data_IF_825406808373
#
_entry.id   IF_825406808373
#
_cell.length_a   1.000
_cell.length_b   1.000
_cell.length_c   1.000
_cell.angle_alpha   90.00
_cell.angle_beta   90.00
_cell.angle_gamma   90.00
#
_symmetry.space_group_name_H-M   'P 1'
#
loop_
_entity.id
_entity.type
_entity.pdbx_description
1 polymer ?
#
# COMPACT_ATOMS: atom_id res chain seq x y z
N UNK A 1 3.40 -7.89 -12.57
CA UNK A 1 2.88 -7.87 -12.06
C UNK A 1 2.13 -9.57 -11.65
N UNK A 2 2.36 -9.79 -10.26
CA UNK A 2 2.48 -11.62 -9.90
C UNK A 2 0.55 -11.46 -10.14
N UNK A 3 0.46 -13.16 -10.36
CA UNK A 3 -0.93 -13.16 -10.56
C UNK A 3 -1.62 -13.26 -8.84
N UNK A 4 -1.46 -13.34 -7.46
CA UNK A 4 -1.55 -12.55 -5.87
C UNK A 4 -1.49 -10.81 -6.26
N UNK A 5 -0.34 -10.25 -6.99
CA UNK A 5 -0.73 -8.60 -7.12
C UNK A 5 -1.83 -7.90 -8.10
N UNK A 6 -2.66 -8.95 -9.62
CA UNK A 6 -3.90 -8.93 -9.48
C UNK A 6 -4.84 -9.28 -9.29
N UNK A 7 -4.94 -9.92 -8.18
CA UNK A 7 -6.13 -10.46 -7.66
C UNK A 7 -5.74 -9.36 -6.10
N UNK A 8 -4.86 -9.21 -5.36
CA UNK A 8 -5.13 -7.94 -4.81
C UNK A 8 -5.79 -6.92 -5.13
N UNK A 9 -4.98 -6.16 -6.11
CA UNK A 9 -5.87 -4.71 -7.28
C UNK A 9 -7.34 -5.17 -7.42
N UNK A 10 -7.99 -6.30 -7.77
CA UNK A 10 -9.11 -6.83 -8.21
C UNK A 10 -10.12 -6.51 -6.59
N UNK A 11 -8.97 -6.86 -5.65
CA UNK A 11 -9.98 -6.75 -4.29
C UNK A 11 -9.76 -5.59 -3.41
N UNK A 12 -8.74 -4.73 -4.18
CA UNK A 12 -8.44 -2.99 -3.96
C UNK A 12 -9.44 -2.41 -4.55
N UNK A 13 -10.06 -2.45 -5.55
CA UNK A 13 -11.34 -1.94 -6.64
C UNK A 13 -12.70 -2.49 -5.87
N UNK A 14 -12.59 -3.41 -5.31
CA UNK A 14 -13.65 -3.98 -4.83
C UNK A 14 -14.07 -3.36 -3.49
N UNK A 15 -13.22 -3.33 -2.68
CA UNK A 15 -13.23 -2.56 -1.52
C UNK A 15 -13.55 -1.04 -1.92
N UNK A 16 -12.69 -0.58 -2.50
CA UNK A 16 -12.91 1.20 -2.89
C UNK A 16 -13.85 1.35 -3.64
N UNK A 17 -14.92 0.54 -4.19
CA UNK A 17 -16.26 0.47 -4.58
C UNK A 17 -17.07 0.39 -3.37
N UNK A 18 -16.61 -0.96 -2.72
CA UNK A 18 -17.67 -0.38 -1.59
C UNK A 18 -17.53 0.36 -0.27
N UNK A 19 -16.25 1.14 -0.10
CA UNK A 19 -16.12 2.40 0.84
C UNK A 19 -16.68 3.61 -0.15
N UNK A 20 -16.22 3.48 -1.07
CA UNK A 20 -17.04 5.38 -1.57
C UNK A 20 -18.08 4.85 -2.59
N UNK A 21 -18.81 4.18 -3.20
CA UNK A 21 -20.09 3.80 -3.75
C UNK A 21 -19.87 4.27 -5.41
N UNK A 22 -21.00 4.53 -6.14
CA UNK A 22 -20.59 5.12 -7.52
C UNK A 22 -20.87 6.33 -7.36
N UNK A 23 -20.75 7.02 -6.72
CA UNK A 23 -20.37 8.98 -6.57
C UNK A 23 -18.58 8.78 -6.82
N UNK A 24 -17.88 8.33 -6.72
CA UNK A 24 -16.71 8.22 -7.01
C UNK A 24 -16.53 7.68 -7.68
N UNK A 25 -15.11 8.38 -8.70
CA UNK A 25 -14.66 8.16 -9.48
C UNK A 25 -12.98 7.51 -9.66
N UNK A 26 -13.02 6.23 -10.63
CA UNK A 26 -12.22 5.24 -10.01
C UNK A 26 -11.35 5.12 -11.17
N UNK A 27 -9.65 5.16 -11.10
CA UNK A 27 -9.02 5.00 -12.13
C UNK A 27 -7.99 3.91 -11.41
N UNK A 28 -7.24 3.27 -12.40
CA UNK A 28 -5.83 2.31 -12.16
C UNK A 28 -4.72 2.70 -13.10
N UNK A 29 -3.69 3.23 -12.63
CA UNK A 29 -2.30 3.82 -13.80
C UNK A 29 -1.70 2.15 -13.60
N UNK A 30 -1.55 1.99 -15.17
CA UNK A 30 -1.18 0.69 -15.78
C UNK A 30 0.28 1.10 -16.30
N UNK A 31 1.22 0.53 -15.85
CA UNK A 31 2.38 0.55 -16.18
C UNK A 31 3.08 -1.04 -16.77
N UNK A 32 3.96 -0.84 -17.84
CA UNK A 32 4.66 -2.03 -18.32
C UNK A 32 3.55 -3.45 -18.66
N UNK A 33 2.34 -3.08 -18.05
CA UNK A 33 0.74 -4.15 -18.86
C UNK A 33 0.22 -3.32 -20.11
N UNK A 34 0.08 -3.78 -21.08
CA UNK A 34 -0.85 -3.16 -21.78
C UNK A 34 -2.80 -3.07 -21.13
N UNK A 35 -3.08 -2.01 -21.50
CA UNK A 35 -4.37 -1.76 -21.02
C UNK A 35 -5.74 -2.64 -21.28
N UNK A 36 -5.37 -3.27 -22.51
CA UNK A 36 -6.79 -4.36 -22.63
C UNK A 36 -6.13 -6.19 -22.01
N UNK A 37 -4.95 -6.42 -22.10
CA UNK A 37 -4.42 -6.95 -20.82
C UNK A 37 -5.01 -6.62 -19.33
N UNK A 38 -4.43 -6.01 -18.94
CA UNK A 38 -5.37 -5.52 -17.73
C UNK A 38 -6.31 -5.25 -17.22
N UNK A 39 -7.37 -4.88 -18.68
CA UNK A 39 -8.71 -5.17 -18.76
C UNK A 39 -9.11 -6.09 -18.50
N UNK A 40 -8.64 -7.29 -19.07
CA UNK A 40 -8.97 -8.89 -18.93
C UNK A 40 -8.53 -10.38 -18.22
N UNK A 41 -7.54 -9.34 -17.16
CA UNK A 41 -6.86 -9.94 -15.86
C UNK A 41 -8.15 -9.17 -14.70
N UNK A 42 -8.69 -7.95 -14.75
CA UNK A 42 -9.67 -7.53 -13.82
C UNK A 42 -10.88 -7.59 -13.84
N UNK A 43 -11.35 -8.37 -15.40
CA UNK A 43 -12.59 -8.59 -15.74
C UNK A 43 -13.37 -7.91 -15.25
N UNK A 44 -14.80 -8.21 -14.59
CA UNK A 44 -15.69 -7.53 -13.97
C UNK A 44 -15.41 -5.84 -13.15
N UNK A 45 -14.37 -6.41 -12.62
CA UNK A 45 -13.83 -5.29 -11.26
C UNK A 45 -13.40 -3.73 -12.60
N UNK A 46 -12.80 -4.20 -13.34
CA UNK A 46 -12.60 -3.28 -14.30
C UNK A 46 -13.54 -2.43 -15.02
N UNK A 47 -15.16 -2.72 -14.71
CA UNK A 47 -16.33 -2.13 -15.00
C UNK A 47 -16.85 -0.66 -14.54
N UNK A 48 -16.78 0.38 -15.50
CA UNK A 48 -17.02 1.45 -14.54
C UNK A 48 -15.30 2.35 -13.60
N UNK A 49 -13.65 1.42 -13.62
CA UNK A 49 -12.82 1.81 -13.53
C UNK A 49 -11.68 2.50 -14.62
N UNK A 50 -11.50 3.49 -14.55
CA UNK A 50 -10.80 4.09 -15.72
C UNK A 50 -9.36 3.68 -16.11
N UNK A 51 -9.21 2.54 -16.90
CA UNK A 51 -7.28 2.06 -16.82
C UNK A 51 -6.28 3.31 -17.81
N UNK A 52 -5.63 3.61 -17.19
CA UNK A 52 -4.87 4.97 -17.66
C UNK A 52 -3.27 4.21 -18.14
N UNK A 53 -3.09 3.99 -19.19
CA UNK A 53 -1.73 3.44 -19.53
C UNK A 53 -0.78 5.01 -19.06
N UNK A 54 0.17 4.63 -18.37
CA UNK A 54 0.98 5.60 -17.79
C UNK A 54 2.35 4.67 -18.34
N UNK A 55 3.16 6.16 -18.35
CA UNK A 55 5.10 5.86 -18.63
C UNK A 55 5.56 7.04 -17.88
N UNK A 56 7.06 6.63 -18.20
CA UNK A 56 8.09 7.22 -17.22
C UNK A 56 7.30 8.76 -17.68
N UNK A 57 6.98 9.45 -18.80
CA UNK A 57 6.88 10.46 -19.54
C UNK A 57 6.30 11.22 -18.82
N UNK A 58 4.71 10.72 -18.12
CA UNK A 58 4.05 11.15 -17.44
C UNK A 58 4.58 11.88 -16.42
N UNK A 59 5.84 11.42 -15.62
CA UNK A 59 6.15 12.35 -14.52
C UNK A 59 6.87 13.68 -14.75
N UNK A 60 6.34 14.91 -14.47
CA UNK A 60 6.95 15.92 -14.86
C UNK A 60 8.66 15.79 -15.02
N UNK A 61 9.24 16.35 -15.99
CA UNK A 61 10.16 16.67 -16.43
C UNK A 61 11.59 16.71 -15.53
N UNK A 62 10.93 18.14 -14.25
CA UNK A 62 11.48 18.82 -13.31
C UNK A 62 11.73 17.45 -12.10
N UNK A 63 10.89 16.35 -11.93
CA UNK A 63 11.37 15.19 -10.84
C UNK A 63 11.63 14.17 -11.65
N UNK A 64 11.35 13.96 -12.90
CA UNK A 64 12.02 12.89 -13.49
C UNK A 64 13.62 12.80 -13.27
N UNK A 65 14.29 14.19 -13.62
CA UNK A 65 15.36 14.31 -13.97
C UNK A 65 16.16 14.12 -12.40
N UNK A 66 15.29 13.60 -11.23
CA UNK A 66 15.85 13.57 -10.36
C UNK A 66 16.18 12.02 -10.31
N UNK A 67 15.56 11.22 -10.92
CA UNK A 67 15.51 9.81 -10.99
C UNK A 67 16.69 8.92 -11.16
N UNK A 68 17.25 8.21 -10.07
CA UNK A 68 18.04 7.10 -10.84
C UNK A 68 17.51 6.18 -11.84
N UNK A 69 18.31 5.56 -12.61
CA UNK A 69 17.93 4.47 -13.57
C UNK A 69 17.11 3.00 -12.81
N UNK A 70 17.68 3.05 -11.67
CA UNK A 70 16.43 2.27 -11.17
C UNK A 70 15.65 2.13 -10.40
N UNK A 71 14.51 3.85 -9.81
CA UNK A 71 14.17 4.40 -9.47
C UNK A 71 12.52 3.99 -11.18
N UNK A 72 12.75 3.55 -11.85
CA UNK A 72 11.83 3.86 -13.09
C UNK A 72 11.41 2.38 -13.37
N UNK A 73 11.71 1.33 -12.69
CA UNK A 73 11.14 0.22 -12.45
C UNK A 73 10.15 0.07 -11.66
N UNK A 74 9.10 -0.17 -10.98
CA UNK A 74 8.29 0.07 -10.00
C UNK A 74 8.33 0.45 -9.02
N UNK A 75 8.70 1.23 -8.77
CA UNK A 75 8.96 2.81 -7.34
C UNK A 75 8.49 3.47 -7.81
N UNK A 76 8.46 4.64 -8.27
CA UNK A 76 7.90 5.50 -8.91
C UNK A 76 6.49 5.45 -9.79
N UNK A 77 5.69 4.78 -9.43
CA UNK A 77 4.62 4.92 -10.44
C UNK A 77 3.28 5.89 -9.59
N UNK A 78 3.18 6.07 -7.98
CA UNK A 78 2.44 7.20 -7.75
C UNK A 78 2.81 8.59 -7.99
N UNK A 79 4.33 8.89 -9.21
CA UNK A 79 4.54 9.86 -9.71
C UNK A 79 3.93 10.19 -11.23
N UNK A 80 3.07 8.81 -12.08
CA UNK A 80 3.04 9.06 -13.38
C UNK A 80 1.48 8.20 -13.65
N UNK A 81 0.96 9.41 -13.31
CA UNK A 81 0.87 10.84 -13.14
C UNK A 81 1.02 11.35 -11.90
N UNK A 82 1.13 12.40 -11.14
CA UNK A 82 1.27 12.97 -9.79
C UNK A 82 -0.51 12.88 -9.23
N UNK A 83 -1.18 13.19 -10.39
CA UNK A 83 -2.45 13.44 -10.45
C UNK A 83 -2.79 13.09 -11.51
N UNK A 84 -4.30 12.09 -10.71
CA UNK A 84 -5.83 11.60 -11.78
C UNK A 84 -6.83 12.97 -11.83
N UNK A 85 -7.32 13.26 -10.56
CA UNK A 85 -8.20 13.56 -10.59
C UNK A 85 -8.18 15.11 -9.91
N UNK A 86 -7.42 16.47 -9.99
CA UNK A 86 -6.76 17.36 -9.42
C UNK A 86 -7.84 18.40 -9.24
N UNK A 87 -8.93 18.10 -9.73
CA UNK A 87 -9.88 19.52 -9.16
C UNK A 87 -11.06 18.45 -8.11
N UNK A 88 -10.92 17.02 -7.56
CA UNK A 88 -11.58 16.41 -6.58
C UNK A 88 -10.17 16.11 -5.65
N UNK A 89 -11.18 15.74 -4.57
CA UNK A 89 -10.52 15.16 -3.55
C UNK A 89 -9.91 13.84 -3.81
N UNK A 90 -8.69 13.08 -3.64
CA UNK A 90 -8.42 12.17 -4.50
C UNK A 90 -7.57 11.51 -3.54
N UNK A 91 -7.95 10.52 -3.32
CA UNK A 91 -7.17 9.51 -2.90
C UNK A 91 -6.28 8.33 -3.74
N UNK A 92 -4.60 8.26 -3.49
CA UNK A 92 -4.27 7.55 -4.07
C UNK A 92 -4.21 6.07 -3.11
N UNK A 93 -4.10 4.93 -3.36
CA UNK A 93 -3.83 3.60 -2.78
C UNK A 93 -2.78 3.15 -3.07
N UNK A 94 -2.07 2.13 -2.70
CA UNK A 94 -0.95 0.68 -3.36
C UNK A 94 -2.01 0.20 -4.06
N UNK A 95 -2.27 -1.15 -4.87
CA UNK A 95 -2.75 -1.45 -5.64
C UNK A 95 -2.89 -3.21 -4.48
N UNK A 96 -2.04 -3.12 -3.51
CA UNK A 96 -2.13 -4.27 -2.54
C UNK A 96 -2.79 -3.48 -0.90
N UNK A 97 -3.19 -2.38 -0.98
CA UNK A 97 -3.97 -1.67 -0.09
C UNK A 97 -5.88 -1.70 -0.07
N UNK A 98 -5.97 -2.43 0.48
CA UNK A 98 -7.67 -3.29 0.40
C UNK A 98 -8.00 -2.93 1.44
N UNK A 99 -9.24 -1.86 1.14
CA UNK A 99 -10.11 -1.44 2.05
C UNK A 99 -11.80 -2.33 1.99
N UNK A 100 -12.54 -2.41 3.52
CA UNK A 100 -14.05 -3.30 3.23
C UNK A 100 -14.42 -2.45 3.99
N UNK A 101 -13.97 -1.28 4.75
CA UNK A 101 -14.45 -0.28 5.21
C UNK A 101 -13.98 1.13 5.34
N UNK A 102 -14.51 2.25 5.85
CA UNK A 102 -13.87 3.94 6.07
C UNK A 102 -13.57 3.91 7.15
N UNK A 103 -11.94 4.13 7.22
CA UNK A 103 -11.11 4.53 8.38
C UNK A 103 -11.19 5.48 9.07
N UNK A 104 -11.51 5.78 10.29
CA UNK A 104 -11.86 7.18 11.32
C UNK A 104 -10.71 8.00 10.34
N UNK A 105 -9.66 7.94 10.10
CA UNK A 105 -8.87 9.22 9.79
C UNK A 105 -9.36 9.54 8.80
N UNK A 106 -9.98 9.15 7.33
CA UNK A 106 -10.10 9.14 5.90
C UNK A 106 -11.87 9.65 6.34
N UNK A 107 -12.19 9.24 7.41
CA UNK A 107 -13.66 9.87 7.21
C UNK A 107 -14.05 11.20 8.05
N UNK A 108 -12.94 11.98 9.21
CA UNK A 108 -12.73 12.74 9.62
C UNK A 108 -11.99 13.56 8.52
N UNK A 109 -11.07 13.54 7.86
CA UNK A 109 -10.52 14.14 6.78
C UNK A 109 -11.64 14.49 5.37
N UNK A 110 -12.22 13.50 4.96
CA UNK A 110 -13.45 13.77 3.91
C UNK A 110 -14.70 14.88 4.79
N UNK A 111 -14.97 14.80 6.19
CA UNK A 111 -15.90 15.21 6.55
C UNK A 111 -16.13 16.76 6.99
N UNK A 112 -14.16 16.93 7.16
CA UNK A 112 -13.88 18.19 7.71
C UNK A 112 -13.82 19.09 6.17
N UNK A 113 -13.54 18.46 5.13
CA UNK A 113 -13.65 19.23 3.96
C UNK A 113 -12.77 20.70 3.71
N UNK A 114 -11.31 20.52 4.31
CA UNK A 114 -10.44 20.99 4.53
C UNK A 114 -9.10 21.47 3.40
N UNK A 115 -9.22 22.29 2.69
CA UNK A 115 -8.76 22.08 1.33
C UNK A 115 -7.12 22.45 1.70
N UNK A 116 -6.43 22.42 3.13
CA UNK A 116 -5.41 22.58 3.50
C UNK A 116 -4.96 21.20 4.13
N UNK A 117 -5.49 20.57 4.49
CA UNK A 117 -5.66 19.51 4.79
C UNK A 117 -5.40 18.06 3.98
N UNK A 118 -4.54 17.34 4.28
CA UNK A 118 -3.83 16.47 3.58
C UNK A 118 -4.02 15.35 4.41
N UNK A 119 -4.34 13.62 3.90
CA UNK A 119 -4.19 12.35 4.69
C UNK A 119 -3.01 11.41 4.33
N UNK A 120 -2.60 10.84 4.85
CA UNK A 120 -1.49 9.80 5.46
C UNK A 120 -1.72 8.65 5.80
N UNK A 121 -1.21 7.39 5.09
CA UNK A 121 -1.31 6.61 6.25
C UNK A 121 -0.20 6.44 7.45
N UNK A 122 -0.61 5.87 8.37
CA UNK A 122 0.39 5.51 9.60
C UNK A 122 1.16 4.07 8.87
N UNK A 123 2.75 4.79 9.54
CA UNK A 123 3.47 3.35 9.32
C UNK A 123 4.04 2.78 10.92
N UNK A 124 4.69 1.11 10.91
CA UNK A 124 5.36 0.72 11.62
C UNK A 124 6.62 1.35 12.26
N UNK A 125 7.49 1.86 11.26
CA UNK A 125 8.54 2.83 11.19
C UNK A 125 9.08 3.82 10.08
N UNK A 126 9.43 4.81 11.00
CA UNK A 126 9.79 5.90 9.62
C UNK A 126 11.34 5.46 8.81
N UNK A 127 10.36 5.29 7.75
CA UNK A 127 11.57 5.13 6.34
C UNK A 127 11.59 5.72 5.40
N UNK A 128 11.80 6.57 5.02
CA UNK A 128 11.79 8.17 4.45
C UNK A 128 13.35 8.68 3.24
N UNK A 129 14.47 7.75 3.41
CA UNK A 129 15.49 7.74 2.42
C UNK A 129 16.11 9.20 2.44
N UNK A 130 16.08 9.16 1.39
CA UNK A 130 17.14 11.11 1.65
C UNK A 130 16.22 12.27 2.29
N UNK A 131 15.09 11.94 2.71
CA UNK A 131 13.89 13.06 2.71
C UNK A 131 13.33 13.33 4.25
N UNK A 132 14.13 11.69 5.01
CA UNK A 132 13.66 12.18 6.55
C UNK A 132 14.24 13.40 7.20
N UNK A 133 15.01 14.24 7.00
CA UNK A 133 15.02 15.37 7.74
C UNK A 133 13.68 16.38 7.66
N UNK A 134 12.85 16.73 6.46
CA UNK A 134 12.07 17.01 5.96
C UNK A 134 10.65 16.27 6.34
N UNK A 135 10.47 15.12 7.62
CA UNK A 135 9.57 14.42 7.26
C UNK A 135 8.92 14.65 9.07
N UNK A 136 8.17 14.49 9.32
CA UNK A 136 7.96 14.65 11.34
C UNK A 136 8.46 13.40 11.54
N UNK A 137 8.48 13.19 12.67
CA UNK A 137 9.34 11.92 13.82
C UNK A 137 8.05 11.04 13.82
N UNK A 138 6.90 11.35 13.61
CA UNK A 138 5.68 9.91 13.90
C UNK A 138 6.03 8.92 12.24
N UNK A 139 6.03 8.32 12.09
CA UNK A 139 6.15 7.04 11.06
C UNK A 139 4.88 6.95 10.28
N UNK A 140 5.21 7.19 8.95
CA UNK A 140 4.73 7.60 7.82
C UNK A 140 4.49 6.81 6.64
N UNK A 141 3.52 6.55 6.21
CA UNK A 141 3.97 5.91 4.49
C UNK A 141 2.91 6.35 3.25
N UNK A 142 3.10 6.38 2.28
CA UNK A 142 2.22 6.77 0.99
C UNK A 142 1.26 5.78 0.69
N UNK A 143 1.28 4.59 1.27
CA UNK A 143 -0.04 3.67 0.87
C UNK A 143 -1.06 3.82 0.77
N UNK A 144 -1.68 5.08 1.26
CA UNK A 144 -2.57 5.92 1.45
C UNK A 144 -2.18 7.27 1.09
N UNK A 145 -2.31 8.14 0.85
CA UNK A 145 -2.36 9.29 0.41
C UNK A 145 -3.91 10.22 -0.28
N UNK A 146 -4.01 11.18 0.56
CA UNK A 146 -5.06 11.58 0.00
C UNK A 146 -5.32 13.15 -0.12
N UNK A 147 -5.49 14.03 -1.14
CA UNK A 147 -4.92 15.10 -1.24
C UNK A 147 -6.43 16.26 -2.01
N UNK A 148 -6.52 17.03 -1.23
CA UNK A 148 -7.52 18.41 -1.39
C UNK A 148 -7.35 18.80 -2.68
N UNK A 149 -8.69 19.12 -3.39
CA UNK A 149 -8.59 19.63 -4.69
C UNK A 149 -7.49 20.64 -4.94
N UNK A 150 -6.65 21.20 -6.28
CA UNK A 150 -6.27 21.72 -6.37
C UNK A 150 -4.79 21.37 -5.75
N UNK A 151 -4.41 20.92 -4.80
CA UNK A 151 -2.84 20.51 -4.10
C UNK A 151 -2.09 20.89 -4.93
N UNK A 152 -1.12 21.56 -4.95
CA UNK A 152 0.25 22.63 -5.48
C UNK A 152 1.06 20.83 -5.41
N UNK A 153 1.02 19.14 -5.63
CA UNK A 153 1.61 18.61 -5.24
C UNK A 153 3.28 18.80 -5.89
N UNK A 154 3.22 19.35 -7.75
CA UNK A 154 4.27 19.13 -8.43
C UNK A 154 5.38 20.36 -7.68
N UNK A 155 4.58 21.62 -7.32
CA UNK A 155 5.27 22.59 -6.77
C UNK A 155 6.36 22.43 -5.42
N UNK A 156 5.07 21.23 -4.29
CA UNK A 156 5.94 20.95 -3.25
C UNK A 156 7.22 20.08 -3.44
N UNK A 157 6.92 19.11 -4.61
CA UNK A 157 8.30 17.88 -4.88
C UNK A 157 8.96 18.62 -5.28
N UNK A 158 9.52 19.47 -6.60
CA UNK A 158 10.11 20.42 -7.09
C UNK A 158 11.25 21.14 -5.88
N UNK A 159 10.54 22.25 -4.67
CA UNK A 159 10.71 22.37 -3.48
C UNK A 159 11.84 21.19 -3.21
N UNK A 160 11.10 20.60 -2.76
CA UNK A 160 12.05 19.56 -1.82
C UNK A 160 13.30 19.08 -2.70
N UNK A 161 13.12 18.57 -4.37
CA UNK A 161 13.94 17.64 -4.42
C UNK A 161 15.18 19.11 -5.00
N UNK A 162 14.94 20.35 -4.86
CA UNK A 162 16.41 20.91 -4.64
C UNK A 162 17.06 21.35 -3.25
N UNK A 163 16.49 20.54 -2.31
CA UNK A 163 17.23 20.16 -0.79
C UNK A 163 17.80 19.17 -0.79
N UNK A 164 17.55 18.35 -1.41
CA UNK A 164 18.26 17.03 -1.88
C UNK A 164 19.57 16.58 -3.13
N UNK A 165 20.21 15.45 -2.57
CA UNK A 165 21.66 15.69 -4.01
C UNK A 165 21.11 14.04 -4.88
N UNK A 166 20.37 14.71 -6.17
CA UNK A 166 19.93 12.96 -6.42
C UNK A 166 21.32 12.54 -7.06
N UNK A 167 21.18 11.27 -7.81
CA UNK A 167 19.37 10.78 -7.56
C UNK A 167 18.83 10.14 -6.91
N UNK A 168 17.54 9.71 -6.91
CA UNK A 168 16.80 9.28 -5.82
C UNK A 168 16.49 7.62 -6.58
N UNK A 169 16.61 6.80 -5.84
CA UNK A 169 17.45 5.16 -5.65
C UNK A 169 16.15 4.14 -5.06
N UNK A 170 15.46 4.17 -4.36
CA UNK A 170 14.91 3.83 -3.75
C UNK A 170 13.26 3.94 -3.65
N UNK A 171 12.67 3.10 -3.05
CA UNK A 171 11.26 3.13 -2.58
C UNK A 171 11.09 4.44 -1.38
N UNK A 172 11.96 4.35 -0.93
CA UNK A 172 12.42 4.76 0.85
C UNK A 172 11.98 6.67 -0.06
N UNK A 173 12.97 6.31 -0.94
CA UNK A 173 12.96 7.67 -1.16
C UNK A 173 11.61 8.49 -1.58
N UNK A 174 11.27 7.33 -2.45
CA UNK A 174 9.50 7.93 -3.22
C UNK A 174 8.91 8.12 -2.04
N UNK A 175 8.89 7.39 -0.77
CA UNK A 175 7.65 7.35 0.18
C UNK A 175 8.42 8.87 1.23
N UNK A 176 9.49 9.00 1.40
CA UNK A 176 10.12 10.31 1.65
C UNK A 176 9.46 11.43 0.94
N UNK A 177 9.50 11.78 0.05
CA UNK A 177 9.68 12.83 -1.05
C UNK A 177 7.55 12.91 -0.64
N UNK A 178 7.00 12.13 -1.13
CA UNK A 178 5.63 12.01 -0.86
C UNK A 178 5.21 12.58 0.46
N UNK A 179 5.46 11.71 1.23
CA UNK A 179 5.81 12.24 3.02
C UNK A 179 5.73 13.50 3.04
N UNK A 180 7.58 13.84 3.19
CA UNK A 180 7.60 15.22 2.87
C UNK A 180 6.45 16.56 2.70
N UNK A 181 6.62 16.37 1.13
CA UNK A 181 5.19 16.94 0.12
C UNK A 181 4.08 17.44 1.16
N UNK A 182 3.38 16.44 1.68
CA UNK A 182 2.11 16.32 1.97
C UNK A 182 2.56 17.53 3.61
N UNK A 183 3.35 17.00 4.11
CA UNK A 183 4.03 17.47 5.41
C UNK A 183 4.16 19.12 5.59
N UNK A 184 4.41 19.39 4.31
CA UNK A 184 4.74 20.99 4.45
C UNK A 184 4.04 21.59 4.65
N UNK A 185 2.46 21.47 4.20
CA UNK A 185 1.59 22.59 4.29
C UNK A 185 0.68 22.37 5.53
N UNK A 186 0.86 21.62 6.85
CA UNK A 186 0.14 20.98 8.09
C UNK A 186 0.30 19.68 8.29
N UNK A 187 0.07 19.32 9.50
CA UNK A 187 -0.02 17.77 9.56
C UNK A 187 -1.03 16.73 9.01
N UNK A 188 -1.25 16.32 8.39
CA UNK A 188 -2.21 15.33 7.82
C UNK A 188 -3.01 14.65 8.91
N UNK A 189 -4.31 14.57 8.30
CA UNK A 189 -5.14 13.48 8.83
C UNK A 189 -4.46 12.46 8.79
N UNK A 190 -4.10 10.85 10.17
CA UNK A 190 -4.02 9.85 9.70
C UNK A 190 -4.86 8.39 9.66
N UNK A 191 -4.36 7.58 8.87
CA UNK A 191 -5.43 6.42 8.71
C UNK A 191 -4.41 5.52 9.64
N UNK A 192 -4.42 4.81 10.78
CA UNK A 192 -4.01 4.82 11.93
C UNK A 192 -3.56 3.09 11.34
N UNK A 193 -2.44 2.38 11.64
CA UNK A 193 -1.98 1.15 11.84
C UNK A 193 -3.02 0.54 12.59
N UNK A 194 -4.26 0.47 13.01
CA UNK A 194 -5.37 -0.52 13.57
C UNK A 194 -6.05 0.03 12.69
N UNK A 195 -6.86 1.13 12.00
CA UNK A 195 -7.97 0.12 10.94
C UNK A 195 -7.04 0.06 9.76
N UNK A 196 -6.09 0.49 9.09
CA UNK A 196 -5.45 -0.39 7.84
C UNK A 196 -3.89 -0.90 8.50
N UNK A 197 -3.75 -1.87 8.91
CA UNK A 197 -2.73 -3.04 8.94
C UNK A 197 -1.66 -2.61 7.96
N UNK A 198 -0.24 -2.44 8.59
CA UNK A 198 0.50 -2.94 7.86
C UNK A 198 0.79 -4.55 8.05
N UNK A 199 0.44 -4.95 6.41
CA UNK A 199 0.07 -6.91 6.68
C UNK A 199 1.47 -7.11 6.19
N UNK A 200 2.32 -8.36 7.11
CA UNK A 200 3.42 -8.50 6.75
C UNK A 200 3.50 -10.02 7.37
N UNK A 201 4.22 -11.08 7.01
CA UNK A 201 5.08 -12.15 7.90
C UNK A 201 6.33 -11.16 8.68
N UNK A 202 6.44 -10.42 7.80
CA UNK A 202 8.15 -9.88 8.89
C UNK A 202 7.71 -8.79 9.69
N UNK A 203 8.23 -8.32 10.82
CA UNK A 203 8.30 -7.43 11.77
C UNK A 203 8.63 -6.69 11.01
N UNK A 204 8.34 -5.00 11.60
CA UNK A 204 7.54 -4.93 12.71
C UNK A 204 6.11 -4.71 12.06
N UNK A 205 5.90 -5.71 11.17
CA UNK A 205 4.78 -5.45 10.42
C UNK A 205 3.72 -6.20 11.40
N UNK A 206 2.25 -6.06 11.20
CA UNK A 206 1.06 -6.93 11.64
C UNK A 206 0.83 -8.13 11.02
N UNK A 207 0.70 -9.25 11.73
CA UNK A 207 -0.04 -10.29 10.95
C UNK A 207 -1.35 -10.39 10.39
N UNK A 208 -1.92 -9.52 11.40
CA UNK A 208 -3.48 -9.47 11.24
C UNK A 208 -3.86 -8.53 10.57
N UNK A 209 -5.19 -8.86 9.90
CA UNK A 209 -6.31 -7.59 9.00
C UNK A 209 -6.23 -6.27 10.09
N UNK A 210 -6.32 -5.07 9.67
CA UNK A 210 -6.95 -4.36 10.25
C UNK A 210 -8.04 -4.18 10.50
N UNK A 211 -8.71 -3.34 11.42
CA UNK A 211 -10.47 -2.84 11.61
C UNK A 211 -10.87 -2.86 10.16
N UNK A 212 -10.57 -1.82 9.55
CA UNK A 212 -11.42 -1.25 8.06
C UNK A 212 -10.55 -2.10 6.66
N UNK A 213 -9.33 -2.08 7.17
CA UNK A 213 -8.33 -2.58 5.61
C UNK A 213 -6.51 -2.97 5.71
N UNK A 214 -6.27 -3.47 5.02
CA UNK A 214 -4.90 -4.20 5.20
C UNK A 214 -4.13 -3.44 3.62
N UNK A 215 -2.86 -3.14 3.95
CA UNK A 215 -1.62 -3.01 3.12
C UNK A 215 -0.96 -4.27 2.90
N UNK A 216 -0.53 -4.88 1.92
CA UNK A 216 -0.01 -5.95 2.47
C UNK A 216 1.62 -5.60 1.35
N UNK A 217 2.54 -5.96 2.38
CA UNK A 217 3.81 -5.19 1.75
C UNK A 217 4.54 -6.42 0.87
N UNK A 218 5.23 -5.71 -0.08
CA UNK A 218 5.84 -6.93 -0.89
C UNK A 218 5.04 -7.89 -1.72
N UNK A 219 3.94 -7.72 -1.54
CA UNK A 219 2.93 -8.69 -2.43
C UNK A 219 3.21 -8.68 -4.09
N UNK A 220 3.64 -7.51 -4.62
CA UNK A 220 3.82 -7.42 -5.93
C UNK A 220 5.36 -7.66 -6.17
N UNK A 221 5.80 -7.81 -5.53
CA UNK A 221 7.69 -7.92 -5.77
C UNK A 221 7.72 -9.43 -6.37
N UNK A 222 8.32 -9.70 -7.46
CA UNK A 222 8.48 -11.15 -8.26
C UNK A 222 9.67 -12.31 -7.63
N UNK A 223 10.03 -11.29 -7.02
CA UNK A 223 11.62 -12.26 -6.50
C UNK A 223 12.43 -11.24 -5.01
N UNK A 224 12.83 -11.78 -3.84
CA UNK A 224 13.49 -11.63 -3.03
C UNK A 224 14.67 -11.94 -2.70
N UNK A 225 16.25 -11.26 -2.72
CA UNK A 225 17.30 -12.45 -3.01
C UNK A 225 17.68 -13.00 -0.97
N UNK A 226 16.67 -12.37 -0.42
CA UNK A 226 17.03 -12.67 0.78
C UNK A 226 16.35 -14.58 1.43
N UNK A 227 16.55 -14.82 1.87
CA UNK A 227 15.57 -15.90 2.72
C UNK A 227 15.43 -15.79 4.31
N UNK A 228 14.80 -16.28 4.92
CA UNK A 228 14.40 -16.62 6.15
C UNK A 228 14.09 -18.19 6.37
N UNK A 229 14.79 -18.65 7.40
CA UNK A 229 14.75 -19.98 7.94
C UNK A 229 14.77 -21.37 6.11
N UNK A 230 15.27 -20.86 5.51
CA UNK A 230 16.14 -21.95 4.32
C UNK A 230 14.61 -21.29 3.29
N UNK A 231 14.28 -20.51 3.53
CA UNK A 231 12.82 -19.73 2.14
C UNK A 231 12.76 -19.08 1.72
N UNK A 232 12.36 -18.30 0.70
CA UNK A 232 12.88 -17.52 0.11
C UNK A 232 11.43 -15.95 0.79
N UNK A 233 11.66 -14.77 1.10
CA UNK A 233 10.72 -14.37 1.45
C UNK A 233 9.38 -14.09 0.99
N UNK A 234 9.48 -14.36 -0.31
CA UNK A 234 7.78 -14.68 -1.07
C UNK A 234 7.42 -15.62 -1.08
N UNK A 235 8.19 -16.64 -0.20
CA UNK A 235 7.40 -17.65 -0.04
C UNK A 235 6.63 -17.60 1.28
N UNK A 236 7.37 -16.82 1.88
CA UNK A 236 6.18 -16.54 3.37
C UNK A 236 5.46 -15.49 3.00
N UNK A 237 5.42 -14.63 1.91
CA UNK A 237 4.15 -13.09 1.86
C UNK A 237 3.25 -14.22 1.22
N UNK A 238 3.74 -15.27 -0.34
CA UNK A 238 2.47 -15.69 -0.48
C UNK A 238 1.94 -16.72 0.49
N UNK A 239 2.31 -17.37 1.39
CA UNK A 239 1.68 -18.25 2.15
C UNK A 239 0.87 -17.79 3.02
N UNK A 240 1.40 -15.98 3.56
CA UNK A 240 0.43 -15.27 4.74
C UNK A 240 -0.60 -14.90 3.84
N UNK A 241 -0.68 -13.87 2.58
CA UNK A 241 -2.06 -13.67 1.51
C UNK A 241 -3.02 -14.83 1.68
N UNK A 242 -2.35 -16.34 0.78
CA UNK A 242 -3.27 -17.12 1.21
C UNK A 242 -3.88 -17.24 1.92
N UNK A 243 -3.56 -17.04 3.76
CA UNK A 243 -4.06 -17.36 4.74
C UNK A 243 -5.24 -16.21 4.87
N UNK A 244 -4.97 -15.12 4.49
CA UNK A 244 -5.97 -13.81 4.91
C UNK A 244 -7.17 -13.78 3.22
N UNK A 245 -6.84 -14.59 2.10
CA UNK A 245 -7.50 -14.46 1.54
C UNK A 245 -9.15 -14.81 1.33
N UNK A 246 -9.59 -15.89 1.82
CA UNK A 246 -10.99 -16.33 2.11
C UNK A 246 -11.80 -15.05 2.48
N UNK A 247 -10.77 -14.57 4.05
CA UNK A 247 -11.35 -13.57 4.68
C UNK A 247 -11.41 -12.02 3.61
N UNK A 248 -10.69 -11.76 3.01
CA UNK A 248 -10.80 -10.53 2.48
C UNK A 248 -11.75 -10.16 1.03
N UNK A 249 -11.59 -11.29 0.59
CA UNK A 249 -13.17 -11.94 -0.02
C UNK A 249 -14.31 -11.84 0.29
N UNK A 250 -14.72 -12.39 1.22
CA UNK A 250 -15.67 -12.06 2.35
C UNK A 250 -15.51 -10.64 2.47
N UNK A 251 -14.96 -10.09 3.01
CA UNK A 251 -14.92 -8.55 3.03
C UNK A 251 -15.51 -7.42 2.25
N UNK A 252 -14.72 -7.80 1.28
CA UNK A 252 -14.55 -7.04 0.13
C UNK A 252 -16.06 -7.22 -0.44
N UNK A 253 -16.62 -8.50 -1.21
CA UNK A 253 -17.76 -8.72 -2.09
C UNK A 253 -19.01 -8.62 -0.96
N UNK A 254 -18.91 -8.25 0.49
CA UNK A 254 -19.97 -8.61 1.15
C UNK A 254 -20.46 -9.91 1.30
N UNK A 255 -20.11 -11.31 0.71
CA UNK A 255 -20.40 -12.99 0.94
C UNK A 255 -19.85 -13.01 1.95
N UNK A 256 -20.66 -13.12 3.18
CA UNK A 256 -20.44 -13.63 4.15
C UNK A 256 -20.69 -15.43 3.59
N UNK A 257 -19.41 -15.84 3.42
CA UNK A 257 -18.92 -17.08 3.38
C UNK A 257 -19.19 -17.84 4.69
N UNK A 258 -20.64 -19.15 3.80
CA UNK A 258 -21.18 -19.61 5.04
C UNK A 258 -20.18 -20.10 6.28
N UNK A 259 -19.57 -20.17 7.33
CA UNK A 259 -18.36 -20.55 7.86
C UNK A 259 -19.51 -21.98 8.25
N UNK A 260 -18.56 -23.28 7.48
CA UNK A 260 -18.68 -24.82 7.92
C UNK A 260 -18.44 -24.33 9.27
N UNK A 261 -19.63 -24.43 10.06
CA UNK A 261 -19.31 -24.06 11.96
C UNK A 261 -18.46 -25.81 11.70
N UNK A 262 -17.71 -25.85 12.53
CA UNK A 262 -17.00 -27.38 12.67
C UNK A 262 -17.91 -28.31 13.09
N UNK A 263 -18.44 -28.89 12.61
CA UNK A 263 -19.28 -30.41 12.96
C UNK A 263 -18.76 -30.51 14.97
N UNK A 264 -19.25 -29.78 15.71
CA UNK A 264 -19.41 -30.87 16.79
C UNK A 264 -18.86 -31.80 17.04
N UNK A 265 -17.22 -32.70 16.61
CA UNK A 265 -16.38 -33.93 16.44
C UNK A 265 -16.92 -33.83 18.47
N UNK A 266 -17.88 -34.50 19.07
CA UNK A 266 -18.24 -35.02 20.38
C UNK A 266 -16.84 -35.32 21.02
N UNK A 267 -15.95 -34.34 21.48
CA UNK A 267 -14.82 -34.37 22.29
C UNK A 267 -14.69 -35.89 23.05
N UNK A 268 -14.24 -36.57 23.57
CA UNK A 268 -13.78 -37.90 24.35
C UNK A 268 -12.85 -36.64 25.31
N UNK A 269 -13.86 -37.00 26.54
CA UNK A 269 -13.19 -36.43 27.88
C UNK A 269 -11.89 -37.38 27.74
N UNK A 270 -10.70 -37.15 28.24
CA UNK A 270 -9.52 -37.37 28.65
C UNK A 270 -8.59 -36.77 28.57
N UNK A 271 -7.70 -36.74 29.66
CA UNK A 271 -6.26 -36.04 29.81
C UNK A 271 -5.68 -34.93 29.95
N UNK A 272 -4.84 -34.69 30.84
CA UNK A 272 -4.06 -33.62 31.45
C UNK A 272 -2.80 -32.87 30.66
N UNK A 273 -3.05 -31.33 31.19
CA UNK A 273 -1.86 -30.55 30.95
C UNK A 273 -0.50 -30.81 30.39
N UNK A 274 -0.74 -29.91 29.19
CA UNK A 274 0.47 -29.38 28.59
C UNK A 274 0.13 -28.06 28.54
N UNK A 275 1.37 -27.35 29.01
CA UNK A 275 1.81 -25.58 28.98
C UNK A 275 1.55 -25.34 27.78
N UNK A 276 1.39 -24.05 26.94
CA UNK A 276 1.95 -23.84 25.11
C UNK A 276 2.97 -23.86 25.60
N UNK A 277 4.13 -23.72 24.40
CA UNK A 277 5.08 -23.76 24.71
C UNK A 277 5.10 -22.05 24.09
N UNK A 278 5.69 -21.24 24.41
CA UNK A 278 6.14 -20.20 24.12
C UNK A 278 6.72 -20.30 23.03
N UNK A 279 6.69 -19.78 22.00
CA UNK A 279 8.13 -19.71 20.94
C UNK A 279 8.98 -18.82 21.20
N UNK A 280 10.70 -18.43 20.84
CA UNK A 280 10.88 -17.81 21.32
C UNK A 280 10.63 -16.45 20.32
N UNK A 281 11.40 -15.31 20.80
CA UNK A 281 11.43 -14.34 19.70
C UNK A 281 12.13 -14.71 18.85
N UNK A 282 11.64 -14.64 17.52
CA UNK A 282 12.43 -14.56 16.12
C UNK A 282 13.36 -13.68 16.44
N UNK A 283 14.75 -13.91 16.10
CA UNK A 283 15.75 -12.71 16.41
C UNK A 283 15.96 -12.77 14.69
N UNK A 284 15.92 -11.42 14.21
CA UNK A 284 15.45 -11.13 12.09
C UNK A 284 16.99 -10.23 12.63
N UNK A 285 18.03 -10.68 11.82
CA UNK A 285 19.05 -10.12 10.88
C UNK A 285 18.62 -8.46 10.44
N UNK A 286 19.56 -7.41 10.55
CA UNK A 286 19.18 -6.02 10.61
C UNK A 286 18.41 -6.38 9.01
N UNK A 287 17.47 -5.45 9.03
CA UNK A 287 17.08 -5.16 7.69
C UNK A 287 18.05 -4.67 6.51
N UNK A 288 18.50 -5.76 5.46
CA UNK A 288 19.53 -4.81 4.96
C UNK A 288 18.83 -4.42 4.20
N UNK A 289 19.42 -3.19 3.55
CA UNK A 289 19.35 -2.04 3.15
C UNK A 289 19.60 -2.77 1.71
N UNK A 290 18.86 -2.51 0.64
CA UNK A 290 18.78 -3.69 -0.39
C UNK A 290 19.69 -3.50 -1.21
N UNK A 291 20.88 -3.93 -1.31
CA UNK A 291 22.10 -4.11 -2.53
C UNK A 291 21.19 -4.05 -3.63
N UNK A 292 21.15 -3.05 -4.47
CA UNK A 292 20.76 -3.38 -5.32
C UNK A 292 20.85 -4.37 -6.52
N UNK A 293 20.66 -5.35 -6.67
CA UNK A 293 20.77 -6.01 -8.16
C UNK A 293 21.26 -5.71 -9.36
N UNK A 294 22.55 -6.08 -9.26
CA UNK A 294 23.41 -6.00 -10.46
C UNK A 294 23.08 -7.14 -11.40
N UNK A 295 22.15 -7.28 -12.06
CA UNK A 295 22.12 -8.46 -13.34
C UNK A 295 21.73 -7.50 -14.06
#
# INVERSE_FOLDING_TARGET
MSDNGWRALSLAIAGARRVFGDSAAYAVCVNSVAVDVARSRLGEQARGVELLAVTREDVPASIRACFGDDMAEGVAWKLAPLRVFPDRWELSLDNDCILWDMPAGMRRWLDRGDENQCLLAEDAIALYGQFAKFCGPEPRNAGIRGLPPRFPLEDAFARLLREITPPLHSELDEQGLQVAAVSVFGAPEVVSIEDVSICSPFPPHKLELGRCGAHFCGLNARHFAWQLEGRYAEEWIDKHWRRHLPRLVELTQGVTLARERPRATSLPTGSRGQRPLEEPPLEIPPLLEGEGARG
#
